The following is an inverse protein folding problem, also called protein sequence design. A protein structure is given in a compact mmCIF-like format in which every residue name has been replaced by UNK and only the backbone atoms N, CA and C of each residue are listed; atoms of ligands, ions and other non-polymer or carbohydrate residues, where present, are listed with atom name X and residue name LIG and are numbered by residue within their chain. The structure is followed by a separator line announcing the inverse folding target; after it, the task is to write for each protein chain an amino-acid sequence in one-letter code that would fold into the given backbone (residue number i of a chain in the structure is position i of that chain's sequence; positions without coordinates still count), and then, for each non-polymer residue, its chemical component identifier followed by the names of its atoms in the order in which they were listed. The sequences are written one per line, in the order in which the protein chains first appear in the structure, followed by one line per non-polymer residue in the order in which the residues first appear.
data_IF_867903932972
#
_entry.id   IF_867903932972
#
_cell.length_a   1.000
_cell.length_b   1.000
_cell.length_c   1.000
_cell.angle_alpha   90.00
_cell.angle_beta   90.00
_cell.angle_gamma   90.00
#
_symmetry.space_group_name_H-M   'P 1'
#
loop_
_entity.id
_entity.type
_entity.pdbx_description
1 polymer ?
#
# COMPACT_ATOMS: atom_id res chain seq x y z
N UNK A 1 -26.34 5.56 -4.19
CA UNK A 1 -24.51 4.82 -4.41
C UNK A 1 -23.55 5.38 -3.10
N UNK A 2 -23.34 4.78 -2.74
CA UNK A 2 -22.51 4.40 -1.37
C UNK A 2 -21.23 4.17 -2.04
N UNK A 3 -20.21 4.90 -2.58
CA UNK A 3 -18.69 4.59 -3.32
C UNK A 3 -17.74 3.64 -2.45
N UNK A 4 -17.66 3.54 -1.45
CA UNK A 4 -17.56 2.81 -0.90
C UNK A 4 -17.45 1.18 -0.58
N UNK A 5 -18.99 0.98 -0.60
CA UNK A 5 -19.54 -0.37 -0.43
C UNK A 5 -19.62 -0.98 -2.24
N UNK A 6 -19.87 -0.02 -3.07
CA UNK A 6 -19.16 -0.07 -4.72
C UNK A 6 -17.79 -1.11 -4.54
N UNK A 7 -16.58 -0.11 -3.97
CA UNK A 7 -15.53 -0.57 -4.01
C UNK A 7 -15.30 -1.78 -3.18
N UNK A 8 -16.06 -2.15 -1.77
CA UNK A 8 -16.12 -3.79 -1.09
C UNK A 8 -16.54 -4.54 -2.52
N UNK A 9 -17.68 -4.48 -2.54
CA UNK A 9 -18.07 -5.48 -3.49
C UNK A 9 -17.22 -5.72 -4.81
N UNK A 10 -16.98 -4.78 -5.52
CA UNK A 10 -16.06 -5.07 -6.68
C UNK A 10 -14.87 -5.49 -6.36
N UNK A 11 -14.42 -5.37 -5.54
CA UNK A 11 -12.87 -5.51 -5.34
C UNK A 11 -13.50 -7.32 -4.46
N UNK A 12 -14.38 -7.87 -4.15
CA UNK A 12 -14.71 -8.92 -3.44
C UNK A 12 -14.75 -10.14 -4.92
N UNK A 13 -15.85 -9.31 -5.56
CA UNK A 13 -16.11 -9.92 -6.80
C UNK A 13 -14.97 -10.39 -7.69
N UNK A 14 -14.33 -9.79 -7.80
CA UNK A 14 -13.17 -9.16 -9.07
C UNK A 14 -11.83 -10.24 -8.60
N UNK A 15 -12.27 -10.61 -7.46
CA UNK A 15 -10.92 -11.69 -6.84
C UNK A 15 -11.41 -12.73 -7.10
N UNK A 16 -12.51 -13.52 -7.07
CA UNK A 16 -12.92 -14.55 -7.29
C UNK A 16 -13.34 -14.74 -9.06
N UNK A 17 -14.04 -13.44 -9.59
CA UNK A 17 -14.02 -13.93 -10.97
C UNK A 17 -12.87 -13.33 -11.62
N UNK A 18 -11.84 -14.04 -11.73
CA UNK A 18 -10.24 -13.62 -11.91
C UNK A 18 -9.73 -14.42 -13.17
N UNK A 19 -10.91 -15.04 -13.97
CA UNK A 19 -10.24 -15.43 -15.71
C UNK A 19 -10.01 -14.31 -16.17
N UNK A 20 -9.05 -14.76 -17.21
CA UNK A 20 -8.89 -14.03 -18.32
C UNK A 20 -9.03 -14.29 -19.26
N UNK A 21 -9.14 -13.72 -20.85
CA UNK A 21 -9.25 -13.95 -22.04
C UNK A 21 -9.20 -15.28 -22.58
N UNK A 22 -7.78 -15.09 -22.40
CA UNK A 22 -7.02 -16.58 -23.13
C UNK A 22 -7.53 -18.21 -22.29
N UNK A 23 -8.66 -17.98 -21.19
CA UNK A 23 -9.02 -19.19 -20.87
C UNK A 23 -10.14 -19.75 -21.26
N UNK A 24 -10.76 -18.43 -22.32
CA UNK A 24 -12.40 -18.82 -23.22
C UNK A 24 -11.71 -19.57 -24.44
N UNK A 25 -12.14 -19.97 -25.32
CA UNK A 25 -12.37 -20.46 -26.81
C UNK A 25 -12.52 -19.22 -27.23
N UNK A 26 -13.85 -18.24 -26.75
CA UNK A 26 -14.39 -17.33 -27.78
C UNK A 26 -14.50 -16.22 -27.01
N UNK A 27 -14.28 -15.02 -28.23
CA UNK A 27 -14.47 -13.52 -27.54
C UNK A 27 -16.03 -13.92 -26.73
N UNK A 28 -16.93 -13.68 -27.33
CA UNK A 28 -18.08 -13.86 -27.14
C UNK A 28 -18.29 -14.26 -25.85
N UNK A 29 -17.85 -15.47 -25.46
CA UNK A 29 -18.04 -16.32 -24.54
C UNK A 29 -17.15 -15.40 -23.11
N UNK A 30 -16.03 -14.70 -23.25
CA UNK A 30 -15.43 -13.69 -22.23
C UNK A 30 -16.46 -12.52 -22.25
N UNK A 31 -16.99 -11.68 -23.27
CA UNK A 31 -17.74 -11.04 -22.99
C UNK A 31 -19.56 -11.07 -22.12
N UNK A 32 -19.39 -12.21 -22.66
CA UNK A 32 -20.70 -12.46 -21.95
C UNK A 32 -20.59 -12.97 -20.24
N UNK A 33 -19.11 -13.47 -19.81
CA UNK A 33 -18.61 -13.44 -18.47
C UNK A 33 -18.46 -12.35 -17.68
N UNK A 34 -17.73 -10.91 -18.22
CA UNK A 34 -17.41 -10.25 -17.98
C UNK A 34 -18.71 -9.33 -17.88
N UNK A 35 -20.25 -9.30 -18.55
CA UNK A 35 -21.71 -8.97 -18.47
C UNK A 35 -22.08 -9.45 -16.87
N UNK A 36 -21.80 -10.79 -16.84
CA UNK A 36 -22.39 -11.48 -15.78
C UNK A 36 -21.58 -11.09 -14.33
N UNK A 37 -20.44 -11.25 -14.32
CA UNK A 37 -19.80 -10.39 -13.56
C UNK A 37 -20.32 -9.01 -13.12
N UNK A 38 -20.41 -7.97 -13.84
CA UNK A 38 -21.04 -7.12 -13.51
C UNK A 38 -22.45 -6.76 -12.54
N UNK A 39 -23.34 -7.45 -13.76
CA UNK A 39 -24.42 -8.31 -13.25
C UNK A 39 -24.58 -8.25 -11.86
N UNK A 40 -23.81 -9.01 -11.19
CA UNK A 40 -23.53 -9.68 -9.84
C UNK A 40 -23.12 -8.30 -8.94
N UNK A 41 -21.45 -7.68 -9.47
CA UNK A 41 -21.77 -6.25 -8.73
C UNK A 41 -22.92 -5.55 -8.04
N UNK A 42 -23.52 -5.01 -9.63
CA UNK A 42 -24.70 -4.14 -9.57
C UNK A 42 -25.83 -4.52 -8.97
N UNK A 43 -26.42 -5.78 -8.65
CA UNK A 43 -27.47 -6.13 -7.83
C UNK A 43 -26.70 -6.45 -6.41
N UNK A 44 -25.38 -6.98 -6.05
CA UNK A 44 -24.90 -6.57 -4.45
C UNK A 44 -24.89 -5.51 -4.26
N UNK A 45 -24.65 -4.60 -4.98
CA UNK A 45 -24.43 -3.42 -4.54
C UNK A 45 -26.14 -2.64 -4.45
N UNK A 46 -26.88 -2.84 -5.15
CA UNK A 46 -28.36 -2.25 -4.76
C UNK A 46 -29.04 -3.01 -3.93
N UNK A 47 -28.62 -4.33 -3.84
CA UNK A 47 -29.21 -4.81 -2.51
C UNK A 47 -30.20 -5.72 -2.90
N UNK A 48 -29.99 -6.13 -4.48
CA UNK A 48 -31.55 -7.00 -5.06
C UNK A 48 -31.08 -7.91 -5.17
N UNK A 49 -31.93 -9.33 -4.89
CA UNK A 49 -32.14 -10.51 -5.06
C UNK A 49 -30.37 -11.42 -4.29
N UNK A 50 -30.18 -10.70 -3.48
CA UNK A 50 -28.51 -11.05 -2.66
C UNK A 50 -28.14 -11.93 -2.33
N UNK A 51 -29.01 -12.86 -1.82
CA UNK A 51 -29.16 -14.34 -1.40
C UNK A 51 -28.74 -15.07 -2.94
N UNK A 52 -30.05 -14.69 -4.16
CA UNK A 52 -29.23 -15.36 -5.07
C UNK A 52 -27.98 -15.80 -5.87
N UNK A 53 -27.85 -14.73 -6.02
CA UNK A 53 -25.75 -13.41 -5.99
C UNK A 53 -25.01 -14.20 -5.18
N UNK A 54 -25.52 -14.37 -4.39
CA UNK A 54 -24.19 -14.58 -2.81
C UNK A 54 -23.93 -16.38 -3.60
N UNK A 55 -25.62 -17.00 -3.76
CA UNK A 55 -25.26 -18.35 -3.83
C UNK A 55 -24.83 -18.68 -5.10
N UNK A 56 -24.53 -17.70 -6.47
CA UNK A 56 -23.93 -17.86 -7.45
C UNK A 56 -22.44 -17.62 -7.45
N UNK A 57 -21.68 -16.95 -6.75
CA UNK A 57 -20.64 -16.44 -6.11
C UNK A 57 -20.19 -17.97 -5.17
N UNK A 58 -20.79 -18.50 -4.36
CA UNK A 58 -20.51 -19.71 -3.86
C UNK A 58 -20.39 -20.91 -4.43
N UNK A 59 -21.63 -20.74 -5.70
CA UNK A 59 -20.92 -22.00 -6.47
C UNK A 59 -19.76 -21.95 -7.37
N UNK A 60 -19.92 -20.13 -7.67
CA UNK A 60 -18.66 -20.54 -8.53
C UNK A 60 -17.45 -20.34 -8.19
N UNK A 61 -17.11 -20.44 -6.93
CA UNK A 61 -16.22 -20.17 -5.90
C UNK A 61 -15.57 -21.53 -5.98
N UNK A 62 -16.88 -22.50 -5.55
CA UNK A 62 -16.18 -23.94 -5.42
C UNK A 62 -16.03 -24.83 -6.92
N UNK A 63 -16.57 -24.55 -8.06
CA UNK A 63 -16.17 -24.87 -9.18
C UNK A 63 -15.07 -24.93 -9.71
N UNK A 64 -14.52 -23.60 -9.32
CA UNK A 64 -13.64 -22.64 -10.40
C UNK A 64 -12.46 -22.53 -8.90
N UNK A 65 -12.35 -23.24 -7.85
CA UNK A 65 -11.49 -23.19 -6.55
C UNK A 65 -9.95 -22.56 -7.07
N UNK A 66 -9.53 -24.23 -8.10
CA UNK A 66 -7.75 -24.49 -8.55
C UNK A 66 -7.95 -23.39 -9.68
N UNK A 67 -8.67 -22.76 -10.42
CA UNK A 67 -7.95 -21.89 -11.49
C UNK A 67 -8.13 -20.31 -10.67
N UNK A 68 -8.87 -20.30 -9.94
CA UNK A 68 -8.92 -19.10 -9.09
C UNK A 68 -7.36 -18.87 -8.36
N UNK A 69 -7.18 -20.08 -7.60
CA UNK A 69 -5.65 -20.04 -7.38
C UNK A 69 -4.03 -19.35 -7.95
N UNK A 70 -4.70 -20.47 -9.13
CA UNK A 70 -3.24 -20.21 -10.60
C UNK A 70 -3.53 -18.88 -10.94
N UNK A 71 -4.85 -18.36 -11.02
CA UNK A 71 -4.84 -16.79 -11.86
C UNK A 71 -3.94 -16.10 -11.11
N UNK A 72 -4.65 -16.12 -9.60
CA UNK A 72 -4.18 -15.15 -8.71
C UNK A 72 -2.07 -15.03 -8.72
N UNK A 73 -2.02 -16.62 -8.56
CA UNK A 73 -0.53 -16.44 -8.71
C UNK A 73 -0.04 -16.10 -9.79
N UNK A 74 -0.49 -15.99 -11.09
CA UNK A 74 0.28 -15.07 -12.08
C UNK A 74 0.07 -13.54 -12.15
N UNK A 75 -1.06 -13.41 -11.77
CA UNK A 75 -1.35 -12.10 -11.57
C UNK A 75 -0.17 -11.31 -10.59
N UNK A 76 0.08 -12.37 -9.58
CA UNK A 76 1.23 -11.35 -8.46
C UNK A 76 2.76 -11.77 -9.06
N UNK A 77 2.93 -12.80 -10.06
CA UNK A 77 4.13 -12.93 -10.72
C UNK A 77 4.13 -12.25 -11.73
N UNK A 78 3.08 -11.52 -12.68
CA UNK A 78 2.85 -10.34 -13.70
C UNK A 78 3.38 -9.24 -13.10
N UNK A 79 2.45 -9.05 -11.86
CA UNK A 79 2.64 -7.67 -11.22
C UNK A 79 3.99 -7.41 -10.59
N UNK A 80 5.23 -8.48 -10.10
CA UNK A 80 6.51 -8.44 -9.14
C UNK A 80 7.49 -8.55 -11.25
N UNK A 81 6.76 -8.79 -12.20
CA UNK A 81 7.99 -8.90 -13.41
C UNK A 81 7.63 -7.28 -13.35
N UNK A 82 6.52 -6.72 -13.78
CA UNK A 82 6.05 -5.36 -14.66
C UNK A 82 7.10 -4.35 -13.31
N UNK A 83 7.07 -4.64 -12.12
CA UNK A 83 7.96 -3.94 -11.23
C UNK A 83 9.52 -3.68 -10.78
N UNK A 84 10.13 -5.16 -11.98
CA UNK A 84 11.42 -5.24 -11.82
C UNK A 84 11.49 -4.32 -13.33
N UNK A 85 11.03 -4.85 -14.32
CA UNK A 85 11.21 -3.50 -15.42
C UNK A 85 11.41 -2.45 -15.14
N UNK A 86 10.42 -1.91 -14.39
CA UNK A 86 9.77 -0.84 -14.14
C UNK A 86 11.27 -0.12 -13.24
N UNK A 87 12.07 -0.73 -12.52
CA UNK A 87 13.06 -0.35 -11.83
C UNK A 87 14.60 -0.70 -12.63
N UNK A 88 14.22 -1.39 -13.65
CA UNK A 88 15.35 -1.70 -14.61
C UNK A 88 15.27 -0.42 -16.04
N UNK A 89 13.98 -0.10 -16.13
CA UNK A 89 13.88 1.16 -17.18
C UNK A 89 14.19 2.45 -16.97
N UNK A 90 14.78 2.96 -15.64
CA UNK A 90 14.77 4.27 -14.37
C UNK A 90 13.46 4.88 -14.92
N UNK A 91 12.51 4.20 -15.22
CA UNK A 91 11.41 5.23 -15.20
C UNK A 91 11.03 5.47 -13.30
N UNK A 92 11.29 6.60 -12.88
CA UNK A 92 10.91 6.63 -11.28
C UNK A 92 9.52 6.27 -11.27
N UNK A 93 8.93 5.67 -10.05
CA UNK A 93 7.94 4.52 -9.89
C UNK A 93 7.17 6.08 -9.07
N UNK A 94 5.96 6.20 -8.42
CA UNK A 94 5.30 7.38 -7.68
C UNK A 94 6.26 7.80 -6.52
N UNK A 95 6.29 8.64 -6.97
CA UNK A 95 7.37 9.09 -5.56
C UNK A 95 7.64 8.57 -4.90
N UNK A 96 8.59 7.32 -4.36
CA UNK A 96 9.18 7.35 -3.19
C UNK A 96 10.18 8.66 -3.17
N UNK A 97 10.17 9.30 -1.86
CA UNK A 97 10.29 10.56 -1.78
C UNK A 97 12.02 9.63 -0.98
N UNK A 98 13.10 10.12 -2.58
CA UNK A 98 14.77 10.22 -1.29
C UNK A 98 14.51 9.10 -0.81
N UNK A 99 15.71 8.27 -0.95
CA UNK A 99 16.53 7.19 -1.13
C UNK A 99 17.59 7.51 -2.16
N UNK A 100 18.01 8.63 -2.29
CA UNK A 100 19.01 8.97 -3.16
C UNK A 100 20.91 8.40 -2.08
N UNK A 101 21.37 7.21 -2.78
CA UNK A 101 22.51 7.29 -3.51
C UNK A 101 23.85 6.98 -2.18
N UNK A 102 24.08 5.78 -1.83
CA UNK A 102 25.09 5.74 -1.55
C UNK A 102 25.75 3.90 -2.53
N UNK A 103 25.20 3.25 -3.27
CA UNK A 103 26.19 1.99 -3.78
C UNK A 103 26.50 2.23 -4.94
N UNK A 104 26.77 3.43 -5.81
CA UNK A 104 27.30 3.68 -6.65
C UNK A 104 28.55 4.91 -7.17
N UNK A 105 28.51 5.28 -6.24
CA UNK A 105 29.65 6.36 -5.97
C UNK A 105 31.03 6.11 -4.94
N UNK A 106 31.65 4.90 -5.34
CA UNK A 106 33.01 4.56 -4.73
C UNK A 106 33.83 4.14 -5.53
N UNK A 107 34.27 4.89 -7.05
CA UNK A 107 35.22 5.08 -7.34
C UNK A 107 35.64 6.26 -7.86
N UNK A 108 36.97 6.91 -7.86
CA UNK A 108 38.24 8.42 -7.72
C UNK A 108 36.67 9.73 -8.05
N UNK A 109 37.84 10.09 -6.60
CA UNK A 109 37.70 11.59 -6.50
C UNK A 109 38.51 12.48 -7.53
N UNK A 110 37.36 13.14 -7.59
CA UNK A 110 37.88 14.84 -8.40
C UNK A 110 36.71 15.44 -7.88
N UNK A 111 36.86 16.56 -7.89
CA UNK A 111 35.83 17.98 -7.14
C UNK A 111 35.75 18.52 -8.63
N UNK A 112 34.42 18.83 -8.24
CA UNK A 112 33.44 19.52 -9.25
C UNK A 112 32.62 20.58 -8.05
N UNK A 113 32.96 22.00 -8.29
CA UNK A 113 31.87 23.11 -7.85
C UNK A 113 30.08 22.94 -7.99
N UNK A 114 29.88 23.85 -6.94
CA UNK A 114 28.19 23.80 -7.55
C UNK A 114 27.79 25.28 -8.09
N UNK A 115 27.27 25.75 -8.82
CA UNK A 115 26.55 27.20 -9.07
C UNK A 115 25.86 27.03 -10.33
N UNK A 116 24.42 27.01 -10.38
CA UNK A 116 23.62 28.12 -10.77
C UNK A 116 22.54 27.46 -11.02
N UNK A 117 21.53 27.87 -11.08
CA UNK A 117 20.01 28.24 -11.66
C UNK A 117 19.05 27.78 -11.74
N UNK A 118 18.14 27.74 -10.89
CA UNK A 118 16.69 28.16 -11.41
C UNK A 118 15.59 28.23 -10.19
N UNK A 119 15.29 29.61 -10.09
CA UNK A 119 14.03 30.07 -9.07
C UNK A 119 12.91 29.33 -9.77
N UNK A 120 11.82 29.40 -9.19
CA UNK A 120 10.33 29.64 -9.11
C UNK A 120 9.39 29.47 -7.72
N UNK A 121 9.12 31.40 -7.68
CA UNK A 121 8.73 31.30 -6.73
C UNK A 121 6.67 31.38 -6.87
N UNK A 122 6.35 30.41 -5.57
CA UNK A 122 4.93 30.58 -5.54
C UNK A 122 4.44 30.74 -4.83
N UNK A 123 3.81 31.90 -3.74
CA UNK A 123 3.40 32.68 -2.93
C UNK A 123 1.96 31.83 -2.80
N UNK A 124 1.88 31.72 -1.43
CA UNK A 124 0.56 30.94 -1.28
C UNK A 124 -0.15 32.23 -0.38
N UNK A 125 -1.01 32.52 -0.29
CA UNK A 125 -1.89 33.66 0.36
C UNK A 125 -2.48 33.46 1.73
N UNK A 126 -1.79 34.59 2.94
CA UNK A 126 -2.79 33.45 3.68
C UNK A 126 -4.32 34.13 4.14
N UNK A 127 -5.26 32.97 4.49
CA UNK A 127 -6.24 33.69 5.42
C UNK A 127 -7.62 32.39 4.82
N UNK A 128 -7.70 31.47 5.82
CA UNK A 128 -8.86 31.56 6.54
C UNK A 128 -8.97 30.24 7.82
N UNK A 129 -8.98 30.28 8.96
CA UNK A 129 -9.35 29.73 10.40
C UNK A 129 -10.46 28.44 9.58
N UNK A 130 -10.63 27.38 10.72
CA UNK A 130 -11.56 27.26 11.70
C UNK A 130 -11.16 26.36 11.97
N UNK A 131 -11.15 25.67 13.19
CA UNK A 131 -11.77 24.64 14.74
C UNK A 131 -11.17 23.16 14.09
N UNK A 132 -11.52 22.20 15.84
CA UNK A 132 -11.22 22.15 16.89
C UNK A 132 -11.08 21.23 17.08
N UNK A 133 -10.24 20.12 18.26
CA UNK A 133 -10.41 19.79 19.43
C UNK A 133 -9.44 19.08 19.94
N UNK A 134 -8.84 19.20 21.00
CA UNK A 134 -8.11 18.35 22.11
C UNK A 134 -7.04 17.85 22.01
N UNK A 135 -5.82 17.30 22.87
CA UNK A 135 -5.83 17.73 24.35
C UNK A 135 -4.51 17.83 24.73
N UNK A 136 -4.41 18.75 26.24
CA UNK A 136 -3.48 19.64 27.06
C UNK A 136 -2.44 19.48 27.24
N UNK A 137 -1.23 20.09 27.66
CA UNK A 137 0.03 19.63 28.00
C UNK A 137 0.16 19.81 29.78
N UNK A 138 0.91 19.55 30.19
CA UNK A 138 1.80 20.01 31.53
C UNK A 138 2.95 21.36 30.99
N UNK A 139 2.93 22.49 31.57
CA UNK A 139 3.79 22.90 31.18
C UNK A 139 5.11 23.32 32.32
N UNK A 140 6.45 23.22 32.12
CA UNK A 140 6.87 23.56 33.19
C UNK A 140 8.66 24.35 32.39
N UNK A 141 8.05 26.03 32.97
CA UNK A 141 8.58 27.12 32.14
C UNK A 141 10.47 27.05 33.23
N UNK A 142 11.11 27.57 32.26
CA UNK A 142 12.31 28.94 32.40
C UNK A 142 13.13 28.60 31.44
N UNK A 143 13.31 30.16 30.72
CA UNK A 143 15.05 30.45 30.37
C UNK A 143 14.73 30.62 28.69
N UNK A 144 14.82 31.54 28.33
CA UNK A 144 15.63 31.97 27.16
C UNK A 144 15.89 31.51 26.17
N UNK A 145 15.44 31.91 25.00
CA UNK A 145 16.16 32.17 23.77
C UNK A 145 16.87 31.09 23.10
N UNK A 146 16.28 29.98 21.78
CA UNK A 146 17.01 30.17 20.89
C UNK A 146 15.82 29.68 19.91
N UNK A 147 16.22 30.52 18.78
CA UNK A 147 15.44 29.71 17.33
C UNK A 147 15.13 28.25 16.51
N UNK A 148 13.67 29.01 17.12
CA UNK A 148 13.41 28.09 16.01
C UNK A 148 13.84 27.52 14.57
N UNK A 149 14.96 26.74 14.63
CA UNK A 149 15.39 26.37 13.15
C UNK A 149 14.43 25.29 12.49
N UNK A 150 13.89 25.45 11.97
CA UNK A 150 13.66 24.77 10.20
C UNK A 150 14.73 24.59 9.64
N UNK A 151 15.33 22.97 10.23
CA UNK A 151 16.51 22.35 9.55
C UNK A 151 16.11 21.71 8.48
N UNK A 152 16.60 22.09 7.36
CA UNK A 152 16.46 21.33 6.12
C UNK A 152 17.68 20.68 6.13
N UNK A 153 17.93 19.73 6.82
CA UNK A 153 19.42 19.35 6.85
C UNK A 153 18.66 17.51 7.42
N UNK A 154 19.77 17.16 5.77
CA UNK A 154 20.00 15.50 6.23
C UNK A 154 20.24 14.60 7.55
N UNK A 155 19.18 14.15 7.59
CA UNK A 155 18.83 13.29 8.51
C UNK A 155 20.13 12.31 9.05
N UNK A 156 21.40 12.70 9.78
CA UNK A 156 22.23 11.42 9.60
C UNK A 156 21.96 10.51 10.48
N UNK A 157 22.15 9.27 9.70
CA UNK A 157 22.26 8.28 10.42
C UNK A 157 22.03 7.55 11.72
N UNK A 158 22.83 8.72 12.48
CA UNK A 158 22.36 8.21 14.11
C UNK A 158 20.85 9.24 15.00
N UNK A 159 20.97 10.15 13.86
CA UNK A 159 19.49 10.36 14.17
C UNK A 159 18.47 10.25 13.96
N UNK A 160 18.64 9.23 12.89
CA UNK A 160 17.52 8.47 12.36
C UNK A 160 17.48 7.07 14.17
N UNK A 161 18.67 6.76 13.71
CA UNK A 161 18.33 5.62 15.34
C UNK A 161 17.87 5.92 16.13
N UNK A 162 18.66 7.14 17.10
CA UNK A 162 17.91 7.60 17.71
C UNK A 162 16.31 7.98 18.32
N UNK A 163 15.51 8.21 16.96
CA UNK A 163 14.23 8.53 16.77
C UNK A 163 13.78 7.05 16.71
N UNK A 164 14.00 6.38 16.14
CA UNK A 164 13.83 5.09 15.71
C UNK A 164 13.80 4.12 17.52
N UNK A 165 15.44 4.37 17.95
CA UNK A 165 14.88 3.35 19.43
C UNK A 165 13.89 4.64 20.33
N UNK A 166 13.77 5.87 20.42
CA UNK A 166 12.18 6.89 21.22
C UNK A 166 11.44 6.67 20.72
N UNK A 167 11.60 5.31 19.76
CA UNK A 167 9.67 5.30 18.94
C UNK A 167 9.64 3.82 19.09
N UNK A 168 10.61 2.96 19.82
CA UNK A 168 10.65 1.49 20.33
C UNK A 168 11.08 0.56 19.18
N UNK A 169 11.27 1.05 18.22
CA UNK A 169 11.48 -0.01 17.17
C UNK A 169 13.38 0.05 17.39
N UNK A 170 13.38 -1.56 17.31
CA UNK A 170 14.68 -2.66 16.93
C UNK A 170 14.87 -2.88 15.43
N UNK A 171 16.21 -3.38 15.84
CA UNK A 171 16.02 -4.41 14.17
C UNK A 171 15.58 -5.48 14.30
N UNK A 172 15.53 -6.19 15.37
CA UNK A 172 14.82 -7.43 16.30
C UNK A 172 13.71 -7.07 16.23
N UNK A 173 12.80 -6.15 15.96
CA UNK A 173 11.62 -6.35 16.44
C UNK A 173 10.59 -6.87 15.64
N UNK A 174 11.30 -7.23 14.21
CA UNK A 174 10.20 -7.98 13.18
C UNK A 174 10.43 -9.61 13.42
N UNK A 175 11.74 -9.61 13.94
CA UNK A 175 11.89 -11.34 14.36
C UNK A 175 11.14 -11.88 15.27
N UNK A 176 11.37 -10.92 16.70
CA UNK A 176 10.23 -11.28 17.59
C UNK A 176 8.55 -11.61 17.73
N UNK A 177 7.78 -10.96 16.58
CA UNK A 177 7.05 -10.33 16.40
C UNK A 177 6.75 -11.52 15.34
N UNK A 178 7.28 -12.00 14.65
CA UNK A 178 7.35 -13.20 13.50
C UNK A 178 7.10 -14.52 14.33
N UNK A 179 8.14 -14.58 15.52
CA UNK A 179 8.52 -15.66 16.18
C UNK A 179 7.11 -15.64 17.28
N UNK A 180 6.78 -14.59 17.96
CA UNK A 180 5.87 -14.46 18.73
C UNK A 180 3.90 -14.77 18.16
N UNK A 181 3.85 -14.43 16.72
CA UNK A 181 3.00 -14.82 16.17
C UNK A 181 3.21 -16.49 16.01
N UNK A 182 4.06 -17.42 15.15
CA UNK A 182 4.32 -18.61 15.35
C UNK A 182 3.82 -19.45 16.06
N UNK A 183 4.64 -19.26 17.78
CA UNK A 183 4.49 -19.70 18.54
C UNK A 183 3.05 -19.48 18.99
N UNK A 184 2.14 -18.63 19.33
CA UNK A 184 0.78 -18.35 19.47
C UNK A 184 0.03 -19.06 18.20
N UNK A 185 0.36 -19.22 17.77
CA UNK A 185 -0.39 -20.27 16.12
C UNK A 185 -0.38 -21.49 16.76
N UNK A 186 0.87 -22.34 17.12
CA UNK A 186 1.11 -23.47 17.94
C UNK A 186 0.13 -23.71 19.11
N UNK A 187 -0.05 -22.64 19.65
CA UNK A 187 -0.96 -23.89 21.54
C UNK A 187 -2.63 -23.22 21.24
N UNK A 188 -3.41 -22.87 20.20
CA UNK A 188 -4.68 -22.82 19.75
C UNK A 188 -5.55 -24.07 19.13
N UNK A 189 -4.93 -25.22 19.09
CA UNK A 189 -5.14 -26.20 18.43
C UNK A 189 -5.39 -27.73 19.50
N UNK A 190 -4.94 -27.02 21.07
CA UNK A 190 -5.28 -28.05 22.22
C UNK A 190 -6.34 -28.00 22.71
N UNK A 191 -7.06 -27.56 22.70
CA UNK A 191 -8.75 -27.27 23.29
C UNK A 191 -10.10 -27.72 22.26
N UNK A 192 -9.74 -29.21 21.67
CA UNK A 192 -11.19 -29.96 21.70
C UNK A 192 -11.04 -31.14 22.00
N UNK A 193 -11.23 -31.61 23.41
CA UNK A 193 -12.37 -32.94 23.67
C UNK A 193 -13.13 -32.96 24.65
#
# INVERSE_FOLDING_TARGET
MDYKKELQVRFRVESIFNKTEDEFVDKTAYDDYLEEREDIIFNLVEGIDVKDMEAKIAEYKRNNADSIIRNEAKKAEALRQKAAEEVEAGVPGPERADVSGTAAAFQDGAGAEPHQGMEYTAEIPSGAAMASTRGTVPLTAVGSGADLATASGEQTRDQWKAMALASGWTPEFQKKKALQTAFGSMFITAAVK
#
